data_IF_524817740232
#
_entry.id   IF_524817740232
#
_cell.length_a   1.000
_cell.length_b   1.000
_cell.length_c   1.000
_cell.angle_alpha   90.00
_cell.angle_beta   90.00
_cell.angle_gamma   90.00
#
_symmetry.space_group_name_H-M   'P 1'
#
loop_
_entity.id
_entity.type
_entity.pdbx_description
1 polymer ?
#
# COMPACT_ATOMS: atom_id res chain seq x y z
N UNK A 1 -18.27 -5.19 -29.19
CA UNK A 1 -17.14 -4.49 -28.49
C UNK A 1 -17.28 -5.60 -27.57
N UNK A 2 -16.43 -7.01 -27.39
CA UNK A 2 -16.53 -7.24 -25.84
C UNK A 2 -15.84 -6.74 -24.49
N UNK A 3 -16.57 -6.48 -23.83
CA UNK A 3 -16.49 -5.53 -22.78
C UNK A 3 -15.74 -6.74 -21.81
N UNK A 4 -14.02 -6.73 -21.62
CA UNK A 4 -13.61 -7.54 -20.76
C UNK A 4 -13.40 -7.19 -19.25
N UNK A 5 -14.71 -8.17 -18.86
CA UNK A 5 -15.01 -8.00 -17.27
C UNK A 5 -13.57 -8.87 -16.41
N UNK A 6 -12.85 -8.04 -16.44
CA UNK A 6 -11.96 -8.39 -15.04
C UNK A 6 -12.44 -8.75 -13.72
N UNK A 7 -13.45 -10.01 -13.58
CA UNK A 7 -13.60 -10.67 -12.35
C UNK A 7 -14.86 -9.91 -12.26
N UNK A 8 -16.05 -10.68 -11.95
CA UNK A 8 -17.14 -10.12 -11.55
C UNK A 8 -17.27 -10.47 -9.74
N UNK A 9 -16.56 -9.30 -9.40
CA UNK A 9 -16.78 -9.40 -7.61
C UNK A 9 -16.89 -7.78 -7.82
N UNK A 10 -17.72 -7.44 -6.50
CA UNK A 10 -18.02 -6.51 -5.63
C UNK A 10 -16.74 -5.78 -5.18
N UNK A 11 -15.21 -5.91 -5.33
CA UNK A 11 -14.22 -5.74 -5.09
C UNK A 11 -13.06 -4.51 -5.42
N UNK A 12 -13.03 -3.97 -3.96
CA UNK A 12 -12.55 -2.13 -4.56
C UNK A 12 -10.70 -2.53 -3.96
N UNK A 13 -10.06 -2.44 -5.17
CA UNK A 13 -8.62 -3.31 -4.93
C UNK A 13 -8.13 -1.37 -4.86
N UNK A 14 -6.67 -1.52 -4.47
CA UNK A 14 -5.81 -0.23 -4.55
C UNK A 14 -4.21 -0.76 -4.69
N UNK A 15 -3.84 0.00 -5.71
CA UNK A 15 -2.16 -0.72 -6.16
C UNK A 15 -1.29 0.40 -4.96
N UNK A 16 -1.16 -0.19 -3.95
CA UNK A 16 -0.18 0.88 -2.80
C UNK A 16 1.51 0.78 -3.18
N UNK A 17 2.28 1.68 -3.28
CA UNK A 17 3.45 1.87 -3.83
C UNK A 17 4.11 1.80 -2.47
N UNK A 18 5.34 2.19 -1.86
CA UNK A 18 5.87 1.92 -0.93
C UNK A 18 7.33 2.54 -1.01
N UNK A 19 8.18 3.01 -0.88
CA UNK A 19 9.20 3.52 -0.81
C UNK A 19 10.39 3.78 0.54
N UNK A 20 11.36 3.43 0.27
CA UNK A 20 12.17 3.95 1.88
C UNK A 20 12.95 5.31 1.54
N UNK A 21 12.97 5.93 3.20
CA UNK A 21 13.50 6.97 3.11
C UNK A 21 14.48 7.19 3.92
N UNK A 22 15.60 7.01 3.85
CA UNK A 22 17.08 7.04 4.37
C UNK A 22 16.97 8.37 5.24
N UNK A 23 17.64 8.13 6.70
CA UNK A 23 17.83 8.87 7.51
C UNK A 23 18.62 10.40 6.78
N UNK A 24 18.08 11.24 7.44
CA UNK A 24 18.11 12.50 7.29
C UNK A 24 18.87 13.27 8.57
N UNK A 25 19.49 14.60 8.33
CA UNK A 25 20.05 15.12 10.07
C UNK A 25 18.95 15.27 11.24
N UNK A 26 17.70 15.03 10.81
CA UNK A 26 16.57 15.51 11.27
C UNK A 26 15.54 14.32 11.54
N UNK A 27 15.61 13.10 11.08
CA UNK A 27 14.45 12.32 11.04
C UNK A 27 15.45 11.18 11.23
N UNK A 28 14.53 9.80 11.51
CA UNK A 28 14.98 8.65 11.63
C UNK A 28 14.69 7.92 10.16
N UNK A 29 15.20 7.07 9.69
CA UNK A 29 14.82 5.62 8.30
C UNK A 29 13.07 5.85 8.54
N UNK A 30 12.50 5.89 7.33
CA UNK A 30 11.08 5.31 7.52
C UNK A 30 10.87 4.81 5.96
N UNK A 31 9.68 4.16 5.92
CA UNK A 31 8.86 3.99 4.93
C UNK A 31 7.61 4.87 4.74
N UNK A 32 7.27 5.09 3.28
CA UNK A 32 6.43 5.99 2.99
C UNK A 32 5.17 5.29 1.86
N UNK A 33 3.92 4.94 2.23
CA UNK A 33 3.01 4.21 1.32
C UNK A 33 2.61 5.32 0.48
N UNK A 34 1.87 5.23 -0.51
CA UNK A 34 1.01 6.46 -1.20
C UNK A 34 0.24 5.28 -2.36
N UNK A 35 -1.22 6.25 -2.48
CA UNK A 35 -1.93 5.38 -3.04
C UNK A 35 -2.58 6.64 -3.96
N UNK A 36 -2.81 6.74 -5.31
CA UNK A 36 -3.56 7.56 -5.77
C UNK A 36 -5.22 7.08 -5.72
N UNK A 37 -6.14 8.05 -5.25
CA UNK A 37 -7.28 7.44 -5.27
C UNK A 37 -8.17 7.72 -6.38
N UNK A 38 -9.56 7.55 -6.78
CA UNK A 38 -10.21 8.08 -7.90
C UNK A 38 -10.73 9.23 -7.41
N UNK A 39 -10.84 10.17 -6.19
CA UNK A 39 -10.64 11.41 -5.85
C UNK A 39 -9.95 12.42 -6.35
N UNK A 40 -8.75 11.92 -6.71
CA UNK A 40 -8.07 12.76 -7.02
C UNK A 40 -6.90 13.61 -5.77
N UNK A 41 -7.01 12.80 -4.41
CA UNK A 41 -6.02 12.95 -3.52
C UNK A 41 -5.43 11.63 -3.30
N UNK A 42 -4.21 11.92 -3.32
CA UNK A 42 -2.96 11.03 -3.24
C UNK A 42 -3.11 10.33 -1.46
N UNK A 43 -3.69 9.83 -1.06
CA UNK A 43 -3.97 8.76 0.29
C UNK A 43 -1.84 8.70 0.72
N UNK A 44 -1.37 8.85 1.75
CA UNK A 44 -0.28 8.82 2.17
C UNK A 44 0.16 8.33 3.40
N UNK A 45 0.76 7.72 3.97
CA UNK A 45 1.18 7.35 5.74
C UNK A 45 2.28 7.12 5.17
N UNK A 46 3.14 7.36 6.26
CA UNK A 46 4.57 7.23 7.14
C UNK A 46 4.53 6.61 8.52
N UNK A 47 5.62 5.76 8.06
CA UNK A 47 5.75 4.57 9.40
C UNK A 47 7.56 4.88 9.60
N UNK A 48 8.18 4.93 10.93
CA UNK A 48 9.16 4.46 11.60
C UNK A 48 9.77 3.29 10.88
N UNK A 49 11.19 2.78 10.38
CA UNK A 49 11.70 2.27 9.76
C UNK A 49 11.98 1.17 11.21
N UNK A 50 11.29 -0.22 11.25
CA UNK A 50 11.98 -1.26 12.13
C UNK A 50 12.96 -1.84 11.77
N UNK A 51 13.50 -1.55 13.13
CA UNK A 51 15.52 -2.28 12.79
C UNK A 51 15.44 -4.03 13.22
N UNK A 52 13.94 -4.54 13.73
CA UNK A 52 14.17 -5.72 14.20
C UNK A 52 13.26 -6.45 13.13
N UNK A 53 13.06 -5.52 11.77
CA UNK A 53 12.23 -6.22 10.82
C UNK A 53 13.27 -6.15 9.24
N UNK A 54 12.84 -7.43 8.68
CA UNK A 54 13.60 -6.77 7.30
C UNK A 54 13.10 -5.70 6.05
N UNK A 55 13.45 -5.40 4.72
CA UNK A 55 12.72 -4.55 3.88
C UNK A 55 11.59 -4.81 3.66
N UNK A 56 11.28 -6.16 3.04
CA UNK A 56 9.75 -6.57 2.53
C UNK A 56 9.20 -5.84 3.75
N UNK A 57 9.38 -6.73 4.87
CA UNK A 57 8.26 -6.73 6.37
C UNK A 57 7.94 -5.19 6.58
N UNK A 58 9.15 -4.35 6.63
CA UNK A 58 8.78 -2.89 6.88
C UNK A 58 8.04 -2.22 6.09
N UNK A 59 8.47 -2.72 4.68
CA UNK A 59 7.33 -1.99 3.59
C UNK A 59 5.69 -2.15 3.33
N UNK A 60 5.83 -3.68 3.49
CA UNK A 60 4.12 -4.94 4.08
C UNK A 60 3.25 -3.41 5.15
N UNK A 61 4.21 -3.56 6.11
CA UNK A 61 3.78 -2.96 7.37
C UNK A 61 3.27 -1.56 6.88
N UNK A 62 3.73 -0.49 6.51
CA UNK A 62 3.33 0.34 5.55
C UNK A 62 2.10 0.81 4.64
N UNK A 63 2.31 -0.60 3.93
CA UNK A 63 0.89 -0.69 3.45
C UNK A 63 -0.24 -1.22 3.81
N UNK A 64 0.02 -2.16 5.21
CA UNK A 64 -1.11 -2.29 6.09
C UNK A 64 -1.41 -1.42 6.52
N UNK A 65 -0.71 -0.45 6.44
CA UNK A 65 -1.70 0.96 7.89
C UNK A 65 -2.00 1.54 6.37
N UNK A 66 -1.86 2.10 5.35
CA UNK A 66 -2.65 2.86 4.53
C UNK A 66 -3.63 2.11 3.89
N UNK A 67 -3.45 0.78 3.65
CA UNK A 67 -4.93 -0.11 3.76
C UNK A 67 -5.79 0.21 4.50
N UNK A 68 -5.99 0.23 5.80
CA UNK A 68 -6.63 0.64 6.95
C UNK A 68 -7.04 1.31 6.98
N UNK A 69 -6.62 2.57 6.31
CA UNK A 69 -7.01 4.41 6.32
C UNK A 69 -7.49 4.54 5.12
N UNK A 70 -7.57 3.52 3.97
CA UNK A 70 -8.14 3.41 2.81
C UNK A 70 -9.18 3.14 2.90
N UNK A 71 -9.71 1.78 3.54
CA UNK A 71 -10.89 0.79 3.52
C UNK A 71 -11.90 0.53 4.76
N UNK A 72 -10.83 1.64 5.71
CA UNK A 72 -11.97 2.03 6.92
C UNK A 72 -12.52 0.40 7.82
N UNK A 73 -14.04 0.18 7.39
CA UNK A 73 -14.74 -0.69 7.77
C UNK A 73 -14.56 -1.76 7.51
N UNK A 74 -13.30 -2.36 6.26
CA UNK A 74 -13.45 -3.50 6.12
C UNK A 74 -11.96 -3.70 5.39
N UNK A 75 -10.92 -3.81 6.57
CA UNK A 75 -9.40 -3.71 6.16
C UNK A 75 -9.10 -4.30 5.12
N UNK A 76 -8.97 -3.96 4.27
CA UNK A 76 -8.58 -4.83 2.61
C UNK A 76 -7.38 -6.10 3.02
N UNK A 77 -7.41 -7.22 2.77
CA UNK A 77 -6.54 -7.66 2.53
C UNK A 77 -4.93 -7.03 1.68
N UNK A 78 -4.23 -7.65 2.57
CA UNK A 78 -3.08 -7.54 1.07
C UNK A 78 -2.94 -9.04 0.61
N UNK A 79 -2.70 -8.91 -0.60
CA UNK A 79 -3.30 -10.52 -1.70
C UNK A 79 -2.03 -10.42 -3.11
N UNK A 80 -1.17 -9.27 -2.90
CA UNK A 80 -0.35 -9.15 -3.70
C UNK A 80 0.56 -8.46 -3.57
N UNK A 81 1.82 -8.65 -3.91
CA UNK A 81 3.15 -8.07 -3.68
C UNK A 81 4.23 -8.19 -5.34
N UNK A 82 4.97 -7.24 -5.68
CA UNK A 82 6.05 -7.03 -6.28
C UNK A 82 7.03 -5.76 -5.98
N UNK A 83 7.83 -5.77 -6.47
CA UNK A 83 8.73 -5.15 -6.32
C UNK A 83 9.73 -4.57 -7.77
N UNK A 84 10.11 -3.53 -8.15
CA UNK A 84 10.70 -2.73 -9.20
C UNK A 84 12.17 -2.43 -8.29
N UNK A 85 13.26 -1.88 -9.23
CA UNK A 85 14.36 -1.17 -8.64
C UNK A 85 14.02 0.48 -7.98
N UNK A 86 13.01 0.73 -8.06
CA UNK A 86 12.90 2.03 -6.91
C UNK A 86 11.40 1.92 -5.98
N UNK A 87 10.85 0.85 -5.71
CA UNK A 87 9.76 0.73 -5.09
C UNK A 87 9.40 -0.80 -4.68
N UNK A 88 8.36 -1.22 -4.04
CA UNK A 88 7.63 -2.41 -3.10
C UNK A 88 6.12 -2.04 -3.59
N UNK A 89 5.53 -2.51 -4.27
CA UNK A 89 4.12 -2.54 -4.95
C UNK A 89 3.24 -3.52 -3.77
N UNK A 90 2.25 -3.35 -3.59
CA UNK A 90 0.86 -4.46 -2.77
C UNK A 90 0.14 -3.85 -3.15
N UNK A 91 -0.80 -4.73 -3.66
CA UNK A 91 -2.10 -5.19 -4.02
C UNK A 91 -3.35 -5.47 -2.95
N UNK A 92 -3.87 -4.40 -2.42
CA UNK A 92 -4.82 -4.28 -1.42
C UNK A 92 -5.87 -4.64 -2.12
N UNK A 93 -6.96 -5.58 -1.48
CA UNK A 93 -8.37 -6.32 -1.97
C UNK A 93 -9.24 -5.78 -0.70
N UNK A 94 -10.31 -5.12 -1.20
CA UNK A 94 -11.64 -5.43 0.29
C UNK A 94 -12.77 -5.80 -0.71
N UNK A 95 -13.38 -7.17 -0.17
CA UNK A 95 -14.48 -7.54 -0.42
C UNK A 95 -15.93 -7.04 0.26
N UNK A 96 -16.54 -5.74 -0.81
CA UNK A 96 -17.74 -5.58 -0.16
C UNK A 96 -18.87 -6.51 -0.69
N UNK A 97 -19.45 -7.37 0.35
CA UNK A 97 -20.62 -8.23 -0.40
C UNK A 97 -21.97 -7.85 0.70
#
# INVERSE_FOLDING_TARGET
MTTTNYLDIDTRGCLIKTRFLGPTNYRNSRVVATHKWCDGDTKRVVISWDYDLDAQDNHLAAAQQLAAVMFQDNPGKITGMGWDSDAYYFLALADWA
#
